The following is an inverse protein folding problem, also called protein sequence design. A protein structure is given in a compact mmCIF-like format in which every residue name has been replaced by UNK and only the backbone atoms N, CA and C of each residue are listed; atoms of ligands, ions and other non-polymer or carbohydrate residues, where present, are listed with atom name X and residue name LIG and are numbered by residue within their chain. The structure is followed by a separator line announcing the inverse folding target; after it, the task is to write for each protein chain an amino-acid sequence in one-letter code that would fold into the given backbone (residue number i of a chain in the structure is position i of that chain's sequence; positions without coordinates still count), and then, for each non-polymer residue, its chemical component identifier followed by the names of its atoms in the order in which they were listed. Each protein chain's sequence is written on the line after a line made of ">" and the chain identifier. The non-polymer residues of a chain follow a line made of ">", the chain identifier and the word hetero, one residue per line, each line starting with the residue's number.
data_IF_501398997158
#
_entry.id   IF_501398997158
#
_cell.length_a   1.000
_cell.length_b   1.000
_cell.length_c   1.000
_cell.angle_alpha   90.00
_cell.angle_beta   90.00
_cell.angle_gamma   90.00
#
_symmetry.space_group_name_H-M   'P 1'
#
loop_
_entity.id
_entity.type
_entity.pdbx_description
1 polymer ?
#
# COMPACT_ATOMS: atom_id res chain seq x y z
N UNK A 1 8.24 14.92 8.05
CA UNK A 1 6.95 15.31 7.03
C UNK A 1 7.68 14.42 5.72
N UNK A 2 8.58 14.47 5.30
CA UNK A 2 9.17 13.90 3.87
C UNK A 2 9.40 12.00 3.92
N UNK A 3 9.68 11.51 5.37
CA UNK A 3 10.10 10.31 5.68
C UNK A 3 8.89 9.33 5.45
N UNK A 4 7.80 9.79 6.16
CA UNK A 4 6.36 9.14 5.89
C UNK A 4 5.78 9.24 4.68
N UNK A 5 6.17 10.43 4.07
CA UNK A 5 5.55 10.59 2.41
C UNK A 5 6.45 9.54 1.70
N UNK A 6 7.74 8.89 1.43
CA UNK A 6 8.23 8.53 1.02
C UNK A 6 8.07 6.89 1.37
N UNK A 7 8.19 6.56 2.59
CA UNK A 7 7.73 4.86 3.52
C UNK A 7 6.39 4.58 2.60
N UNK A 8 5.01 5.66 2.71
CA UNK A 8 3.67 5.47 2.39
C UNK A 8 3.76 5.38 0.80
N UNK A 9 4.58 5.95 -0.02
CA UNK A 9 4.81 6.01 -1.31
C UNK A 9 5.32 4.56 -1.81
N UNK A 10 6.45 4.08 -0.86
CA UNK A 10 7.00 2.55 -1.43
C UNK A 10 5.77 1.41 -0.86
N UNK A 11 5.07 1.46 0.49
CA UNK A 11 3.92 1.02 0.31
C UNK A 11 3.28 0.54 -0.42
N UNK A 12 2.60 1.45 -1.38
CA UNK A 12 1.70 1.44 -2.62
C UNK A 12 1.78 1.32 -3.31
N UNK A 13 3.28 1.40 -3.84
CA UNK A 13 3.81 0.79 -4.69
C UNK A 13 4.09 -0.59 -4.45
N UNK A 14 4.60 -0.97 -3.73
CA UNK A 14 4.33 -2.87 -3.31
C UNK A 14 3.03 -2.99 -3.14
N UNK A 15 2.19 -2.52 -2.97
CA UNK A 15 0.58 -2.63 -2.81
C UNK A 15 -0.20 -3.07 -4.24
N UNK A 16 0.58 -1.84 -4.57
CA UNK A 16 -0.34 -2.02 -6.40
C UNK A 16 0.57 -2.94 -7.48
N UNK A 17 2.01 -3.17 -7.21
CA UNK A 17 2.28 -4.90 -7.61
C UNK A 17 1.87 -6.16 -7.48
N UNK A 18 1.61 -5.62 -6.01
CA UNK A 18 1.10 -7.01 -5.46
C UNK A 18 0.08 -7.38 -6.46
N UNK A 19 -1.17 -6.34 -6.27
CA UNK A 19 -2.26 -6.46 -6.86
C UNK A 19 -2.10 -6.68 -8.43
N UNK A 20 -1.94 -6.18 -9.43
CA UNK A 20 -1.27 -6.09 -10.44
C UNK A 20 -0.22 -7.85 -10.48
N UNK A 21 0.08 -8.69 -9.81
CA UNK A 21 0.35 -9.64 -9.99
C UNK A 21 -0.60 -10.33 -9.69
N UNK A 22 -1.68 -10.30 -9.00
CA UNK A 22 -2.95 -11.02 -8.86
C UNK A 22 -3.90 -10.91 -9.99
N UNK A 23 -3.76 -9.55 -10.31
CA UNK A 23 -4.71 -9.20 -11.62
C UNK A 23 -4.34 -9.57 -13.02
N UNK A 24 -3.38 -10.01 -13.04
CA UNK A 24 -2.68 -10.38 -14.29
C UNK A 24 -2.43 -11.96 -14.20
N UNK A 25 -1.86 -12.48 -13.15
CA UNK A 25 -1.24 -13.67 -12.98
C UNK A 25 -1.93 -14.99 -12.11
N UNK A 26 -2.87 -13.97 -11.48
CA UNK A 26 -3.08 -15.09 -10.00
C UNK A 26 -2.34 -15.01 -8.92
N UNK A 27 -1.56 -14.36 -9.07
CA UNK A 27 -0.36 -14.72 -8.05
C UNK A 27 0.19 -13.64 -7.09
N UNK A 28 -0.10 -14.13 -5.60
CA UNK A 28 -0.15 -13.11 -4.74
C UNK A 28 1.00 -13.23 -3.89
N UNK A 29 1.98 -12.63 -4.29
CA UNK A 29 3.40 -12.14 -3.24
C UNK A 29 3.59 -11.79 -2.22
N UNK A 30 2.47 -11.69 -1.47
CA UNK A 30 2.27 -11.21 -0.23
C UNK A 30 1.97 -13.17 0.35
N UNK A 31 1.24 -13.35 0.32
CA UNK A 31 0.92 -14.86 0.83
C UNK A 31 2.04 -15.78 0.35
N UNK A 32 2.62 -15.65 -0.79
CA UNK A 32 3.79 -16.64 -1.64
C UNK A 32 4.41 -16.21 -0.45
N UNK A 33 5.64 -15.45 0.22
CA UNK A 33 6.28 -14.90 0.97
C UNK A 33 6.03 -14.80 2.46
N UNK A 34 5.07 -15.09 3.17
CA UNK A 34 4.39 -14.56 4.09
C UNK A 34 2.86 -15.50 4.46
N UNK A 35 2.79 -16.41 3.88
CA UNK A 35 1.56 -17.16 4.20
C UNK A 35 1.49 -17.94 5.03
N UNK A 36 3.18 -18.84 5.36
CA UNK A 36 3.13 -19.09 6.46
C UNK A 36 2.61 -18.74 7.80
N UNK A 37 2.58 -17.10 8.37
CA UNK A 37 2.61 -16.33 9.23
C UNK A 37 0.92 -15.54 8.84
N UNK A 38 -0.05 -15.51 8.92
CA UNK A 38 -1.24 -15.52 8.40
C UNK A 38 -1.40 -13.80 9.39
N UNK A 39 -0.72 -14.02 10.08
CA UNK A 39 -1.01 -12.56 11.07
C UNK A 39 -0.50 -12.01 10.35
N UNK A 40 0.94 -11.85 9.98
CA UNK A 40 1.67 -11.07 9.24
C UNK A 40 1.65 -10.57 7.91
N UNK A 41 1.00 -11.40 7.40
CA UNK A 41 0.36 -11.19 5.89
C UNK A 41 -0.98 -10.22 5.95
N UNK A 42 -1.54 -10.45 7.39
CA UNK A 42 -2.80 -9.27 7.37
C UNK A 42 -2.15 -7.99 8.14
N UNK A 43 -1.24 -8.46 8.97
CA UNK A 43 -0.54 -6.72 9.28
C UNK A 43 -0.19 -5.91 7.86
N UNK A 44 0.82 -6.60 6.79
CA UNK A 44 1.01 -6.28 5.99
C UNK A 44 0.06 -5.87 5.02
N UNK A 45 -0.81 -6.12 4.74
CA UNK A 45 -1.98 -5.69 4.11
C UNK A 45 -2.98 -4.16 4.96
N UNK A 46 -2.99 -4.43 5.68
CA UNK A 46 -3.53 -3.09 6.84
C UNK A 46 -2.77 -2.11 7.02
N UNK A 47 -1.38 -2.18 6.70
CA UNK A 47 0.06 -1.26 6.54
C UNK A 47 -0.13 -0.55 4.83
N UNK A 48 -0.54 -1.35 3.72
CA UNK A 48 -0.71 -0.52 2.86
C UNK A 48 -2.11 -0.20 2.74
N UNK A 49 -2.82 -0.64 3.21
CA UNK A 49 -4.21 0.10 3.31
C UNK A 49 -4.27 1.42 4.27
N UNK A 50 -3.67 1.42 4.88
CA UNK A 50 -3.57 2.41 6.07
C UNK A 50 -2.43 3.85 5.03
N UNK A 51 -1.44 3.44 4.14
CA UNK A 51 -0.48 3.92 3.33
C UNK A 51 -1.54 4.55 2.67
N UNK A 52 -2.50 3.90 2.12
CA UNK A 52 -2.91 4.39 0.70
C UNK A 52 -4.05 4.94 1.17
N UNK A 53 -4.89 5.08 2.32
CA UNK A 53 -5.69 6.18 2.89
C UNK A 53 -4.76 7.76 3.48
N UNK A 54 -3.97 7.48 4.21
CA UNK A 54 -3.19 8.66 4.43
C UNK A 54 -2.51 9.24 3.18
N UNK A 55 -2.61 8.55 1.96
CA UNK A 55 -1.83 9.45 0.64
C UNK A 55 -3.00 10.11 0.06
N UNK A 56 -3.81 9.41 0.73
CA UNK A 56 -5.15 10.00 -0.25
C UNK A 56 -6.09 11.04 0.07
N UNK A 57 -5.78 10.97 1.68
CA UNK A 57 -6.30 12.51 2.32
C UNK A 57 -4.59 13.50 1.77
N UNK A 58 -3.63 13.42 2.10
CA UNK A 58 -3.18 14.49 2.10
C UNK A 58 -3.45 15.05 0.28
N UNK A 59 -3.47 14.14 -0.73
CA UNK A 59 -4.12 14.56 -1.72
C UNK A 59 -4.51 15.27 -2.05
N UNK A 60 -6.25 15.33 -0.86
CA UNK A 60 -7.23 15.89 -0.99
C UNK A 60 -6.53 17.47 -0.33
N UNK A 61 -5.81 17.12 0.32
CA UNK A 61 -5.15 18.55 1.44
C UNK A 61 -4.67 19.51 0.06
N UNK A 62 -3.55 18.85 -0.58
CA UNK A 62 -3.16 19.46 -1.93
C UNK A 62 -4.29 20.08 -3.11
N UNK A 63 -4.91 19.75 -2.96
CA UNK A 63 -5.86 20.44 -3.94
C UNK A 63 -6.76 21.65 -3.25
N UNK A 64 -6.77 21.78 -1.93
CA UNK A 64 -6.66 22.62 -1.57
C UNK A 64 -6.38 24.36 -1.48
N UNK A 65 -5.04 24.13 -2.09
CA UNK A 65 -4.10 25.79 -2.15
C UNK A 65 -4.40 26.13 -3.41
N UNK A 66 -5.23 25.52 -4.10
CA UNK A 66 -5.27 25.80 -5.93
C UNK A 66 -7.08 26.20 -5.85
N UNK A 67 -7.63 26.73 -4.53
CA UNK A 67 -8.80 26.89 -4.71
C UNK A 67 -9.64 28.38 -4.03
#
# INVERSE_FOLDING_TARGET
>A
MKTLDIVTAILLAVGGLNWGLVGLFDFNLVEFIFGQFPAIARLIYALVGGAAVYQLFQWKTLKQCCK
#
